data_IF_778509446990
#
_entry.id   IF_778509446990
#
_cell.length_a   1.000
_cell.length_b   1.000
_cell.length_c   1.000
_cell.angle_alpha   90.00
_cell.angle_beta   90.00
_cell.angle_gamma   90.00
#
_symmetry.space_group_name_H-M   'P 1'
#
loop_
_entity.id
_entity.type
_entity.pdbx_description
1 polymer ?
#
# COMPACT_ATOMS: atom_id res chain seq x y z
N UNK A 1 22.23 -8.00 7.03
CA UNK A 1 23.25 -9.68 7.32
C UNK A 1 22.02 -10.43 6.84
N UNK A 2 22.29 -11.02 6.13
CA UNK A 2 20.96 -12.15 6.48
C UNK A 2 21.10 -13.10 7.51
N UNK A 3 19.76 -13.37 8.31
CA UNK A 3 19.75 -14.45 9.20
C UNK A 3 19.79 -15.66 8.34
N UNK A 4 20.23 -16.99 8.23
CA UNK A 4 20.25 -18.20 7.94
C UNK A 4 19.65 -18.90 8.70
N UNK A 5 18.36 -19.49 8.72
CA UNK A 5 17.83 -20.96 9.41
C UNK A 5 18.22 -21.85 9.07
N UNK A 6 19.21 -22.93 9.91
CA UNK A 6 19.41 -24.50 9.63
C UNK A 6 18.21 -25.43 8.89
N UNK A 7 17.89 -25.65 8.47
CA UNK A 7 16.84 -27.20 8.16
C UNK A 7 15.91 -27.11 6.98
N UNK A 8 16.03 -26.33 5.93
CA UNK A 8 15.21 -26.33 4.65
C UNK A 8 15.79 -25.09 3.64
N UNK A 9 16.62 -25.23 2.38
CA UNK A 9 17.22 -24.39 1.97
C UNK A 9 16.27 -23.79 0.47
N UNK A 10 15.47 -22.71 1.21
CA UNK A 10 14.68 -21.64 0.88
C UNK A 10 15.31 -20.44 0.98
N UNK A 11 16.05 -20.27 -0.12
CA UNK A 11 16.97 -18.91 -0.35
C UNK A 11 16.12 -18.00 -0.79
N UNK A 12 16.26 -16.95 -0.09
CA UNK A 12 14.97 -15.86 -0.55
C UNK A 12 16.14 -14.94 -1.92
N UNK A 13 15.20 -14.59 -3.23
CA UNK A 13 15.98 -14.48 -3.98
C UNK A 13 16.16 -12.97 -4.00
N UNK A 14 17.07 -12.41 -4.50
CA UNK A 14 17.24 -10.61 -3.89
C UNK A 14 16.15 -9.78 -4.39
N UNK A 15 15.68 -8.86 -3.94
CA UNK A 15 14.84 -8.20 -4.15
C UNK A 15 15.11 -7.65 -5.36
N UNK A 16 13.87 -6.48 -6.11
CA UNK A 16 14.40 -5.54 -7.40
C UNK A 16 15.30 -4.67 -6.56
N UNK A 17 15.72 -4.02 -7.78
CA UNK A 17 16.52 -2.60 -7.30
C UNK A 17 15.43 -1.26 -6.41
N UNK A 18 16.22 -0.89 -5.24
CA UNK A 18 15.16 0.23 -5.18
C UNK A 18 14.56 -0.43 -3.85
N UNK A 19 13.95 -1.87 -3.31
CA UNK A 19 13.68 -2.59 -2.59
C UNK A 19 14.16 -3.74 -1.58
N UNK A 20 15.23 -3.27 -1.10
CA UNK A 20 16.13 -3.84 -0.69
C UNK A 20 15.88 -3.56 1.07
N UNK A 21 15.01 -2.69 1.28
CA UNK A 21 14.63 -2.43 2.67
C UNK A 21 13.28 -3.06 2.84
N UNK A 22 12.59 -3.99 2.17
CA UNK A 22 11.25 -4.50 2.44
C UNK A 22 11.39 -5.67 3.06
N UNK A 23 10.76 -5.59 4.28
CA UNK A 23 11.20 -6.81 5.06
C UNK A 23 10.50 -8.13 4.09
N UNK A 24 11.17 -9.04 4.28
CA UNK A 24 10.57 -10.45 3.17
C UNK A 24 11.23 -11.36 4.05
N UNK A 25 10.57 -12.15 4.58
CA UNK A 25 10.42 -13.44 5.68
C UNK A 25 9.73 -14.83 4.92
N UNK A 26 10.14 -16.04 5.20
CA UNK A 26 9.51 -17.07 5.22
C UNK A 26 8.32 -17.14 6.21
N UNK A 27 7.45 -17.35 5.81
CA UNK A 27 5.68 -17.39 6.25
C UNK A 27 5.48 -18.84 6.53
N UNK A 28 5.62 -19.77 7.53
CA UNK A 28 5.27 -21.39 7.76
C UNK A 28 3.56 -21.35 7.51
N UNK A 29 2.73 -20.80 7.50
CA UNK A 29 1.63 -21.04 7.96
C UNK A 29 0.91 -20.75 6.46
N UNK A 30 1.82 -20.08 5.26
CA UNK A 30 1.45 -19.89 3.69
C UNK A 30 2.24 -20.90 3.07
N UNK A 31 3.20 -21.73 3.53
CA UNK A 31 4.73 -22.32 2.98
C UNK A 31 5.15 -21.19 1.65
N UNK A 32 5.21 -20.11 2.22
CA UNK A 32 6.08 -19.28 0.86
C UNK A 32 6.52 -17.93 1.70
N UNK A 33 7.16 -17.22 0.64
CA UNK A 33 8.11 -15.81 1.22
C UNK A 33 6.84 -14.83 1.18
N UNK A 34 6.85 -13.79 1.91
CA UNK A 34 6.07 -12.96 2.74
C UNK A 34 7.21 -11.50 2.56
N UNK A 35 6.72 -10.55 1.79
CA UNK A 35 7.11 -8.96 1.74
C UNK A 35 6.23 -8.43 2.71
N UNK A 36 6.36 -7.93 3.73
CA UNK A 36 5.41 -7.13 4.15
C UNK A 36 5.64 -5.54 4.17
N UNK A 37 4.64 -4.85 3.80
CA UNK A 37 4.71 -3.55 3.03
C UNK A 37 4.12 -2.39 4.78
N UNK A 38 4.67 -1.37 5.30
CA UNK A 38 3.99 -0.63 5.83
C UNK A 38 3.24 0.46 4.98
N UNK A 39 2.47 1.43 6.18
CA UNK A 39 2.20 2.77 5.56
C UNK A 39 3.28 3.17 4.87
N UNK A 40 2.82 4.46 3.27
CA UNK A 40 3.63 4.91 2.78
C UNK A 40 4.83 3.98 1.96
N UNK A 41 4.74 2.36 2.02
CA UNK A 41 5.20 1.73 1.23
C UNK A 41 4.73 1.39 0.33
N UNK A 42 5.57 0.91 -1.08
CA UNK A 42 5.12 -0.12 -2.29
C UNK A 42 5.88 -0.86 -2.19
N UNK A 43 5.55 -2.10 -2.85
CA UNK A 43 6.66 -3.12 -3.12
C UNK A 43 5.99 -4.29 -4.50
N UNK A 44 7.08 -4.01 -5.44
CA UNK A 44 7.35 -4.93 -6.87
C UNK A 44 7.76 -6.30 -6.62
N UNK A 45 7.65 -6.58 -7.20
CA UNK A 45 8.34 -8.20 -7.60
C UNK A 45 8.28 -8.83 -8.96
N UNK A 46 8.92 -9.86 -9.23
CA UNK A 46 9.17 -10.65 -9.96
C UNK A 46 9.11 -12.20 -9.45
N UNK A 47 9.35 -12.33 -7.89
CA UNK A 47 9.50 -13.24 -7.64
C UNK A 47 8.56 -14.05 -7.16
N UNK A 48 8.86 -15.61 -6.50
CA UNK A 48 7.36 -15.94 -6.19
C UNK A 48 6.69 -15.36 -4.54
N UNK A 49 6.90 -14.38 -4.45
CA UNK A 49 6.32 -13.79 -2.91
C UNK A 49 4.68 -13.27 -3.16
N UNK A 50 4.35 -13.68 -1.78
CA UNK A 50 3.45 -12.78 -1.56
C UNK A 50 3.55 -11.65 -0.66
N UNK A 51 2.86 -10.40 -1.16
CA UNK A 51 2.96 -9.01 -0.36
C UNK A 51 1.77 -8.68 0.65
N UNK A 52 2.21 -8.31 1.89
CA UNK A 52 1.30 -8.58 2.99
C UNK A 52 1.55 -7.18 3.65
N UNK A 53 0.26 -6.55 3.98
CA UNK A 53 -0.09 -5.51 5.00
C UNK A 53 -1.52 -5.67 5.56
N UNK A 54 -1.54 -4.38 6.44
CA UNK A 54 -2.50 -4.48 7.72
C UNK A 54 -3.36 -2.79 6.91
N UNK A 55 -4.19 -2.87 6.39
CA UNK A 55 -5.04 -1.43 6.56
C UNK A 55 -6.08 -1.38 7.51
N UNK A 56 -6.55 -0.14 7.79
CA UNK A 56 -7.51 0.36 8.65
C UNK A 56 -8.12 2.02 7.54
N UNK A 57 -8.04 2.56 7.83
CA UNK A 57 -7.99 3.52 6.72
C UNK A 57 -7.40 4.02 5.60
N UNK A 58 -6.02 3.69 5.70
CA UNK A 58 -5.62 3.40 4.49
C UNK A 58 -5.87 2.38 3.01
N UNK A 59 -5.54 2.51 2.02
CA UNK A 59 -5.87 1.90 1.28
C UNK A 59 -4.80 1.31 0.28
N UNK A 60 -5.00 -0.15 -0.26
CA UNK A 60 -3.89 -0.52 -1.16
C UNK A 60 -4.31 -0.60 -2.77
N UNK A 61 -4.08 -0.26 -3.55
CA UNK A 61 -3.93 -0.89 -5.08
C UNK A 61 -3.46 -2.30 -5.35
N UNK A 62 -3.75 -3.38 -5.59
CA UNK A 62 -2.76 -4.49 -5.76
C UNK A 62 -2.57 -4.56 -7.54
N UNK A 63 -1.66 -4.52 -7.87
CA UNK A 63 -1.90 -4.62 -9.58
C UNK A 63 -0.29 -5.72 -9.71
N UNK A 64 -0.84 -6.24 -11.30
CA UNK A 64 -0.44 -7.30 -11.81
C UNK A 64 -0.39 -7.36 -13.05
N UNK A 65 0.34 -7.47 -14.01
CA UNK A 65 1.07 -8.10 -15.48
C UNK A 65 0.00 -9.14 -15.54
N UNK A 66 -0.64 -9.83 -16.02
CA UNK A 66 -1.22 -11.59 -16.43
C UNK A 66 -0.58 -12.07 -17.27
N UNK A 67 0.36 -11.38 -18.07
CA UNK A 67 1.26 -11.67 -18.82
C UNK A 67 3.06 -12.19 -19.04
N UNK A 68 3.03 -11.85 -17.88
CA UNK A 68 4.85 -11.36 -16.94
C UNK A 68 4.57 -12.47 -15.53
N UNK A 69 3.29 -12.17 -15.14
CA UNK A 69 3.60 -12.39 -13.16
C UNK A 69 4.12 -11.33 -12.36
N UNK A 70 4.63 -10.10 -12.86
CA UNK A 70 5.29 -9.39 -12.30
C UNK A 70 3.97 -8.72 -11.63
N UNK A 71 3.94 -8.05 -10.35
CA UNK A 71 3.35 -7.33 -9.65
C UNK A 71 3.69 -6.78 -8.61
N UNK A 72 2.77 -5.61 -8.12
CA UNK A 72 2.87 -5.35 -6.89
C UNK A 72 1.81 -4.89 -5.79
N UNK A 73 2.17 -3.78 -4.80
CA UNK A 73 0.84 -3.42 -3.84
C UNK A 73 1.58 -2.10 -3.29
N UNK A 74 0.84 -1.46 -3.08
CA UNK A 74 1.26 -0.29 -2.28
C UNK A 74 0.53 -0.15 -1.16
N UNK A 75 0.35 0.93 0.18
CA UNK A 75 -0.25 0.95 0.88
C UNK A 75 -0.13 2.76 1.41
N UNK A 76 -1.08 3.06 0.77
CA UNK A 76 -1.11 4.78 1.01
C UNK A 76 -2.39 5.58 2.21
N UNK A 77 -2.02 6.56 2.57
CA UNK A 77 -3.37 7.16 3.28
C UNK A 77 -3.00 8.76 1.99
N UNK A 78 -4.42 9.08 2.07
CA UNK A 78 -4.32 10.83 2.01
C UNK A 78 -3.97 11.42 2.69
N UNK A 79 -3.27 12.66 2.90
CA UNK A 79 -3.00 13.55 4.15
C UNK A 79 -4.29 14.49 4.18
N UNK A 80 -5.23 14.81 5.30
CA UNK A 80 -5.97 15.77 5.41
C UNK A 80 -5.93 16.91 5.64
N UNK A 81 -6.62 17.98 5.57
CA UNK A 81 -6.83 18.76 5.96
C UNK A 81 -6.75 19.13 7.27
N UNK A 82 -5.68 20.39 8.05
CA UNK A 82 -5.75 20.81 9.66
C UNK A 82 -6.92 22.32 9.19
N UNK A 83 -8.18 21.62 9.41
CA UNK A 83 -9.53 23.09 9.68
C UNK A 83 -8.83 23.64 11.19
N UNK A 84 -8.09 24.56 11.26
CA UNK A 84 -7.50 25.24 12.38
C UNK A 84 -7.61 26.53 11.67
N UNK A 85 -7.97 27.78 11.72
CA UNK A 85 -7.97 29.02 11.47
C UNK A 85 -8.43 29.89 9.96
N UNK A 86 -9.13 30.35 9.93
CA UNK A 86 -9.74 31.61 9.71
C UNK A 86 -9.27 31.62 7.55
N UNK A 87 -10.81 31.30 6.97
CA UNK A 87 -10.57 32.31 5.77
C UNK A 87 -9.94 32.45 5.01
N UNK A 88 -8.84 31.43 4.55
CA UNK A 88 -8.05 31.85 3.43
C UNK A 88 -7.92 30.14 2.27
N UNK A 89 -9.20 30.10 1.21
CA UNK A 89 -9.17 29.16 0.54
C UNK A 89 -7.79 29.63 -0.83
N UNK A 90 -6.81 28.60 -0.45
CA UNK A 90 -5.39 28.27 -0.92
C UNK A 90 -5.86 27.19 -1.63
N UNK A 91 -5.55 27.13 -2.78
CA UNK A 91 -5.67 25.64 -3.43
C UNK A 91 -4.86 24.79 -3.16
N UNK A 92 -4.51 24.19 -1.99
CA UNK A 92 -3.47 23.45 -1.43
C UNK A 92 -3.90 22.18 -0.99
N UNK A 93 -4.52 22.10 -0.32
CA UNK A 93 -4.94 20.77 0.51
C UNK A 93 -5.48 19.19 -0.62
N UNK A 94 -6.46 19.56 -0.99
CA UNK A 94 -6.76 18.78 -2.45
C UNK A 94 -5.44 18.89 -3.38
N UNK A 95 -4.48 19.52 -3.39
CA UNK A 95 -3.50 19.28 -4.48
C UNK A 95 -2.42 18.77 -3.99
N UNK A 96 -2.69 18.74 -2.33
CA UNK A 96 -1.02 18.00 -2.26
C UNK A 96 -1.92 16.58 -2.03
N UNK A 97 -3.01 16.70 -1.54
CA UNK A 97 -3.72 14.97 -1.39
C UNK A 97 -3.51 14.15 -2.98
N UNK A 98 -4.10 14.79 -3.44
CA UNK A 98 -3.55 14.25 -5.20
C UNK A 98 -2.49 14.04 -5.51
N UNK A 99 -1.84 15.07 -4.87
CA UNK A 99 -0.18 14.68 -5.63
C UNK A 99 0.74 13.97 -4.99
N UNK A 100 0.52 13.35 -3.70
CA UNK A 100 0.81 12.40 -2.76
C UNK A 100 -0.22 10.96 -3.44
N UNK A 101 -1.33 11.06 -3.60
CA UNK A 101 -1.93 9.79 -4.08
C UNK A 101 -1.79 9.70 -5.50
N UNK A 102 -1.49 10.34 -6.41
CA UNK A 102 -1.02 10.23 -7.63
C UNK A 102 0.81 9.67 -7.36
N UNK A 103 1.57 10.18 -6.90
CA UNK A 103 2.82 9.90 -6.69
C UNK A 103 2.42 8.11 -6.43
N UNK A 104 2.05 7.78 -5.27
CA UNK A 104 1.66 6.38 -4.64
C UNK A 104 1.74 5.23 -5.90
N UNK A 105 0.74 5.83 -6.62
CA UNK A 105 -0.12 5.44 -7.70
C UNK A 105 0.99 4.98 -8.92
N UNK A 106 1.91 6.19 -9.23
CA UNK A 106 2.33 6.06 -10.88
C UNK A 106 3.93 5.78 -10.21
N UNK A 107 4.35 5.64 -9.18
CA UNK A 107 5.89 4.75 -8.52
C UNK A 107 5.58 3.46 -9.27
N UNK A 108 4.58 3.09 -8.10
CA UNK A 108 4.50 1.61 -8.28
C UNK A 108 4.12 1.04 -9.61
N UNK A 109 3.50 1.69 -10.68
CA UNK A 109 3.10 1.12 -11.87
C UNK A 109 4.64 1.25 -12.86
N UNK A 110 5.26 2.42 -12.89
CA UNK A 110 6.42 2.73 -13.37
C UNK A 110 7.32 1.34 -12.90
N UNK A 111 7.45 0.98 -11.88
CA UNK A 111 8.55 -0.03 -11.68
C UNK A 111 7.63 -1.61 -12.02
N UNK A 112 6.46 -1.79 -12.14
CA UNK A 112 5.80 -2.54 -12.64
C UNK A 112 6.42 -2.81 -14.18
N UNK A 113 6.13 -1.89 -15.03
CA UNK A 113 6.48 -1.36 -16.30
C UNK A 113 7.99 -1.20 -16.49
N UNK A 114 9.05 -0.63 -15.91
CA UNK A 114 10.35 -1.00 -15.97
C UNK A 114 11.20 -2.33 -15.54
N UNK A 115 10.20 -3.24 -15.26
CA UNK A 115 10.63 -4.25 -14.87
C UNK A 115 10.24 -5.31 -15.87
N UNK A 116 9.33 -5.37 -16.92
CA UNK A 116 9.12 -6.08 -18.15
C UNK A 116 7.33 -6.30 -17.85
N UNK A 117 6.18 -5.80 -17.38
CA UNK A 117 5.07 -5.58 -17.02
C UNK A 117 4.52 -4.77 -18.18
N UNK A 118 3.69 -5.11 -18.97
CA UNK A 118 3.06 -4.68 -20.24
C UNK A 118 1.51 -3.92 -19.85
N UNK A 119 1.61 -2.33 -19.96
CA UNK A 119 0.35 -1.71 -19.63
C UNK A 119 -0.99 -2.47 -19.87
N UNK A 120 -1.17 -2.90 -21.33
CA UNK A 120 -2.31 -3.37 -21.88
C UNK A 120 -2.64 -4.92 -21.23
N UNK A 121 -2.15 -5.33 -19.87
CA UNK A 121 -1.98 -6.81 -19.49
C UNK A 121 -2.17 -6.12 -17.86
N UNK A 122 -2.45 -5.05 -17.47
CA UNK A 122 -2.42 -4.84 -16.26
C UNK A 122 -3.85 -5.28 -15.43
N UNK A 123 -3.86 -6.37 -14.27
CA UNK A 123 -4.90 -6.00 -13.58
C UNK A 123 -5.01 -5.27 -12.75
N UNK A 124 -5.92 -4.85 -12.02
CA UNK A 124 -5.81 -3.98 -10.64
C UNK A 124 -6.91 -4.78 -9.55
N UNK A 125 -6.89 -4.95 -8.48
CA UNK A 125 -7.78 -4.89 -7.10
C UNK A 125 -7.93 -3.94 -6.28
N UNK A 126 -8.27 -3.98 -5.43
CA UNK A 126 -8.39 -2.47 -4.28
C UNK A 126 -9.02 -3.63 -2.91
N UNK A 127 -8.17 -2.82 -2.26
CA UNK A 127 -8.77 -3.10 -0.89
C UNK A 127 -8.48 -2.73 0.06
N UNK A 128 -9.11 -2.10 1.47
CA UNK A 128 -8.92 -1.02 2.55
C UNK A 128 -10.13 -0.42 2.89
N UNK A 129 -9.99 0.92 3.24
CA UNK A 129 -10.29 2.33 3.16
C UNK A 129 -11.56 2.46 4.49
N UNK A 130 -10.95 1.32 5.36
CA UNK A 130 -11.66 0.98 6.39
C UNK A 130 -12.40 1.90 7.24
N UNK A 131 -13.04 2.21 8.00
CA UNK A 131 -14.15 3.41 8.87
C UNK A 131 -13.83 2.39 10.67
N UNK A 132 -12.14 2.32 11.17
CA UNK A 132 -11.91 1.61 12.04
C UNK A 132 -12.36 2.52 13.05
N UNK A 133 -12.72 4.00 13.23
CA UNK A 133 -13.04 4.65 14.21
C UNK A 133 -13.97 5.62 14.08
N UNK A 134 -15.28 5.98 14.61
CA UNK A 134 -16.41 7.01 14.29
C UNK A 134 -16.35 8.17 14.17
N UNK A 135 -14.69 8.48 14.96
CA UNK A 135 -14.10 10.12 14.49
C UNK A 135 -13.47 10.44 13.31
N UNK A 136 -12.96 8.92 12.52
CA UNK A 136 -12.26 9.47 11.55
C UNK A 136 -13.43 9.28 10.11
N UNK A 137 -14.35 9.26 10.42
CA UNK A 137 -15.31 8.68 9.51
C UNK A 137 -15.13 8.56 7.97
N UNK A 138 -14.01 9.99 7.50
CA UNK A 138 -14.35 10.07 5.82
C UNK A 138 -13.26 9.79 5.09
N UNK A 139 -11.74 9.49 5.79
CA UNK A 139 -10.46 9.28 5.65
C UNK A 139 -10.71 7.93 4.61
N UNK A 140 -11.10 6.94 4.90
CA UNK A 140 -11.62 5.63 4.59
C UNK A 140 -12.28 5.95 3.08
N UNK A 141 -13.01 6.73 3.25
CA UNK A 141 -13.90 6.72 1.75
C UNK A 141 -13.75 7.64 1.14
N UNK A 142 -12.63 9.24 1.27
CA UNK A 142 -11.45 9.32 0.23
C UNK A 142 -10.55 8.65 -0.20
N UNK A 143 -9.97 8.16 0.75
CA UNK A 143 -8.88 7.57 -0.35
C UNK A 143 -9.64 6.12 -1.28
N UNK A 144 -11.14 5.87 -0.93
CA UNK A 144 -11.61 4.96 -1.77
C UNK A 144 -12.12 5.75 -3.16
N UNK A 145 -12.38 7.15 -3.07
CA UNK A 145 -12.99 7.90 -4.31
C UNK A 145 -11.53 8.30 -4.94
N UNK A 146 -10.89 8.66 -4.27
CA UNK A 146 -9.72 9.21 -4.93
C UNK A 146 -8.50 7.89 -5.89
N UNK A 147 -8.56 6.51 -4.88
CA UNK A 147 -7.99 5.66 -5.95
C UNK A 147 -8.84 5.02 -7.62
N UNK A 148 -10.44 4.79 -6.98
CA UNK A 148 -11.19 4.69 -7.91
C UNK A 148 -11.16 5.92 -9.24
N UNK A 149 -11.06 7.12 -8.53
CA UNK A 149 -10.98 8.43 -10.12
C UNK A 149 -9.21 8.13 -10.87
N UNK A 150 -8.55 8.25 -9.93
CA UNK A 150 -7.21 7.91 -10.72
C UNK A 150 -6.93 6.78 -11.39
N UNK A 151 -7.50 5.63 -11.13
CA UNK A 151 -7.49 4.08 -12.05
C UNK A 151 -8.94 4.41 -13.26
N UNK A 152 -9.88 5.16 -12.87
CA UNK A 152 -10.32 5.60 -14.43
C UNK A 152 -9.93 6.95 -15.20
N UNK A 153 -9.27 7.88 -14.71
CA UNK A 153 -8.50 8.65 -15.16
C UNK A 153 -7.31 8.06 -16.42
N UNK A 154 -6.26 6.86 -15.46
CA UNK A 154 -5.30 5.94 -16.16
C UNK A 154 -6.07 4.65 -17.18
N UNK A 155 -7.49 5.02 -17.40
CA UNK A 155 -8.13 3.49 -18.17
C UNK A 155 -7.70 2.27 -17.51
N UNK A 156 -7.91 1.71 -16.03
CA UNK A 156 -7.53 0.82 -15.67
C UNK A 156 -8.46 0.52 -14.63
N UNK A 157 -8.63 -0.54 -15.68
CA UNK A 157 -10.22 -1.12 -14.94
C UNK A 157 -10.09 -2.21 -13.50
N UNK A 158 -10.58 -1.74 -12.88
CA UNK A 158 -10.70 -2.30 -11.25
C UNK A 158 -11.35 -4.01 -11.35
N UNK A 159 -10.93 -5.31 -11.15
CA UNK A 159 -11.23 -6.39 -11.57
C UNK A 159 -11.34 -6.90 -10.49
N UNK A 160 -11.47 -6.17 -9.41
CA UNK A 160 -11.91 -6.83 -7.63
C UNK A 160 -11.90 -5.86 -6.93
N UNK A 161 -12.60 -5.94 -5.79
CA UNK A 161 -12.95 -4.90 -4.82
C UNK A 161 -13.16 -5.21 -3.39
N UNK A 162 -12.41 -5.07 -2.10
CA UNK A 162 -13.18 -5.19 -0.85
C UNK A 162 -12.79 -4.03 -0.19
N UNK A 163 -13.49 -2.87 0.11
CA UNK A 163 -13.05 -1.58 0.40
C UNK A 163 -14.67 -1.31 1.60
N UNK A 164 -14.27 -0.27 2.44
CA UNK A 164 -15.08 0.42 3.64
C UNK A 164 -15.13 -0.08 4.78
N UNK A 165 -16.74 -0.67 4.88
CA UNK A 165 -16.54 -1.51 6.39
C UNK A 165 -16.31 -0.88 7.81
N UNK A 166 -16.34 -1.38 8.80
CA UNK A 166 -15.94 -1.11 10.18
C UNK A 166 -14.72 -1.50 10.91
N UNK A 167 -13.88 -2.31 9.81
CA UNK A 167 -13.00 -3.48 10.64
C UNK A 167 -11.66 -3.57 9.53
N UNK A 168 -10.46 -3.43 10.20
CA UNK A 168 -9.14 -3.51 9.59
C UNK A 168 -9.13 -4.63 9.02
N UNK A 169 -8.32 -4.56 8.01
CA UNK A 169 -7.88 -6.06 7.09
C UNK A 169 -6.65 -6.37 6.88
N UNK A 170 -6.22 -7.59 7.41
CA UNK A 170 -4.72 -8.31 6.57
C UNK A 170 -5.12 -8.61 5.67
N UNK A 171 -4.28 -7.78 4.58
CA UNK A 171 -4.52 -8.29 3.25
C UNK A 171 -2.95 -9.40 3.32
N UNK A 172 -3.37 -10.00 2.14
CA UNK A 172 -2.35 -11.28 1.49
C UNK A 172 -2.57 -10.67 -0.26
N UNK A 173 -1.75 -11.08 -0.92
CA UNK A 173 -1.86 -10.38 -2.49
C UNK A 173 -0.84 -11.32 -2.74
N UNK A 174 -1.41 -12.63 -4.07
CA UNK A 174 -0.34 -12.90 -4.76
C UNK A 174 -0.40 -12.75 -6.13
N UNK A 175 1.01 -11.83 -6.47
CA UNK A 175 1.05 -11.09 -7.35
C UNK A 175 0.77 -12.03 -8.97
N UNK A 176 1.55 -13.86 -8.44
CA UNK A 176 1.08 -14.81 -9.63
C UNK A 176 0.06 -15.02 -10.47
N UNK A 177 -1.29 -15.41 -9.28
CA UNK A 177 -2.03 -15.51 -9.42
C UNK A 177 -3.38 -14.32 -9.24
N UNK A 178 -3.24 -12.96 -8.99
CA UNK A 178 -3.76 -11.82 -8.66
C UNK A 178 -4.64 -12.06 -7.59
N UNK A 179 -4.55 -12.91 -6.99
CA UNK A 179 -5.35 -13.64 -5.69
C UNK A 179 -5.27 -12.53 -4.64
N UNK A 180 -6.38 -11.94 -4.14
CA UNK A 180 -5.85 -11.13 -2.89
C UNK A 180 -6.80 -12.20 -1.37
N UNK A 181 -6.53 -12.36 -0.42
CA UNK A 181 -6.86 -12.83 0.80
C UNK A 181 -7.03 -11.87 1.83
N UNK A 182 -8.15 -11.83 2.28
CA UNK A 182 -8.80 -11.17 3.02
C UNK A 182 -9.23 -10.99 4.28
N UNK A 183 -8.42 -10.78 5.77
CA UNK A 183 -9.19 -11.35 6.81
C UNK A 183 -9.54 -9.56 7.90
N UNK A 184 -10.80 -9.65 7.76
CA UNK A 184 -11.38 -9.06 8.71
C UNK A 184 -11.34 -8.97 9.75
N UNK A 185 -10.73 -8.09 10.87
CA UNK A 185 -10.08 -7.77 12.42
C UNK A 185 -10.77 -7.84 13.16
N UNK A 186 -11.84 -8.57 13.50
CA UNK A 186 -12.89 -7.93 14.27
C UNK A 186 -12.56 -8.06 15.97
N UNK A 187 -11.49 -8.75 16.29
CA UNK A 187 -11.10 -8.39 17.74
C UNK A 187 -9.74 -8.01 17.98
N UNK A 188 -9.39 -7.02 17.60
CA UNK A 188 -8.01 -6.66 17.94
C UNK A 188 -8.17 -5.70 18.75
N UNK A 189 -7.14 -5.23 20.08
CA UNK A 189 -6.99 -3.96 20.57
C UNK A 189 -6.91 -2.37 19.78
N UNK A 190 -7.83 -2.32 19.45
CA UNK A 190 -8.13 -0.79 18.34
C UNK A 190 -6.59 -0.37 18.24
N UNK A 191 -6.53 -0.08 19.19
CA UNK A 191 -5.22 0.85 19.60
C UNK A 191 -4.10 0.94 19.12
N UNK A 192 -3.59 -0.13 18.70
CA UNK A 192 -2.12 -0.48 18.42
C UNK A 192 -2.40 -0.47 16.20
N UNK A 193 -3.30 -0.10 15.62
CA UNK A 193 -3.41 0.46 14.57
C UNK A 193 -3.81 1.51 14.51
N UNK A 194 -4.88 1.94 15.59
CA UNK A 194 -5.35 3.24 15.40
C UNK A 194 -3.76 4.45 15.85
N UNK A 195 -3.03 3.94 16.43
CA UNK A 195 -1.41 4.48 17.21
C UNK A 195 -0.77 4.78 16.00
N UNK A 196 -0.60 3.40 14.94
CA UNK A 196 -0.01 3.75 13.70
C UNK A 196 -0.74 4.47 12.74
N UNK A 197 -1.72 4.78 12.42
CA UNK A 197 -2.50 5.25 11.31
C UNK A 197 -2.22 6.61 11.69
N UNK A 198 -2.83 7.13 13.12
CA UNK A 198 -2.46 8.43 13.62
C UNK A 198 -0.79 9.04 13.29
N UNK A 199 -0.02 8.47 13.64
CA UNK A 199 1.57 8.74 13.86
C UNK A 199 1.76 8.84 12.26
N UNK A 200 1.39 7.74 11.52
CA UNK A 200 1.41 7.71 9.95
C UNK A 200 0.84 9.18 9.17
N UNK A 201 -0.39 9.29 9.06
CA UNK A 201 -1.13 10.59 9.10
C UNK A 201 -0.63 12.06 9.51
N UNK A 202 0.17 12.41 10.88
CA UNK A 202 0.70 13.05 11.47
C UNK A 202 2.05 13.20 10.54
N UNK A 203 2.73 12.25 10.22
CA UNK A 203 3.83 12.06 9.56
C UNK A 203 3.66 13.19 8.26
N UNK A 204 2.50 12.47 6.86
CA UNK A 204 2.12 12.99 5.60
C UNK A 204 1.78 14.21 5.68
N UNK A 205 0.85 14.99 6.52
CA UNK A 205 0.81 16.18 6.94
C UNK A 205 1.58 17.14 6.68
N UNK A 206 2.67 16.41 7.17
CA UNK A 206 3.80 17.48 7.52
C UNK A 206 4.94 17.36 6.89
N UNK A 207 5.08 16.36 5.86
CA UNK A 207 6.45 16.15 4.37
C UNK A 207 6.04 16.75 3.63
N UNK A 208 6.67 17.48 3.06
CA UNK A 208 6.83 17.92 1.93
C UNK A 208 5.97 17.79 0.45
N UNK A 209 5.70 18.01 0.12
CA UNK A 209 5.03 17.00 -1.68
C UNK A 209 5.98 17.63 -2.51
N UNK A 210 7.08 17.39 -2.73
CA UNK A 210 7.97 17.65 -4.04
C UNK A 210 9.55 17.97 -3.25
N UNK A 211 10.27 16.90 -4.28
CA UNK A 211 11.42 16.73 -3.75
C UNK A 211 11.58 15.34 -3.76
N UNK A 212 13.14 14.27 -3.88
CA UNK A 212 13.09 13.15 -3.51
C UNK A 212 13.01 12.83 -2.33
N UNK A 213 11.65 12.05 -2.46
CA UNK A 213 11.58 11.86 -0.33
C UNK A 213 12.94 10.34 -0.58
N UNK A 214 13.69 11.10 0.15
CA UNK A 214 14.41 10.10 0.53
C UNK A 214 13.71 9.36 2.35
N UNK A 215 12.86 8.42 1.59
CA UNK A 215 12.19 7.67 2.72
C UNK A 215 13.40 6.99 3.46
N UNK A 216 14.07 7.96 4.71
CA UNK A 216 15.06 7.54 5.36
C UNK A 216 14.74 6.30 5.75
N UNK A 217 15.30 4.79 5.65
CA UNK A 217 15.44 4.02 6.51
C UNK A 217 16.62 3.99 8.09
N UNK A 218 16.19 4.89 8.55
CA UNK A 218 16.89 5.20 9.92
C UNK A 218 15.72 5.89 11.24
N UNK A 219 14.92 5.04 11.81
CA UNK A 219 14.84 5.32 13.28
C UNK A 219 13.42 4.62 14.35
N UNK A 220 13.42 3.90 13.45
CA UNK A 220 13.13 2.57 14.87
C UNK A 220 13.74 1.96 14.99
N UNK A 221 14.79 1.13 16.00
CA UNK A 221 15.66 0.00 16.15
C UNK A 221 14.87 -0.47 17.08
#
# INVERSE_FOLDING_TARGET
>A
MQRYTPGNSRWLPPALPGFAHINRYWDRSRDGFVAKILPGEYYVTRNEELIATVLGSCISACVRCRATAIGGMNHFMLPQSRADGDGAWTGTTVDAATRYGNYAMEHMINDLLKNGASRKYLEVKIVGGGRVLKQMSDVGQQNIEFVKAYLQAEGLTVSGADVGDIYPRKVYYDPRSGKVSVKKLRSLPNDTIFERESQYRSHIEIAPVGGEVELFYGAIR
#
